data_IF_729073221264
#
_entry.id   IF_729073221264
#
_cell.length_a   1.000
_cell.length_b   1.000
_cell.length_c   1.000
_cell.angle_alpha   90.00
_cell.angle_beta   90.00
_cell.angle_gamma   90.00
#
_symmetry.space_group_name_H-M   'P 1'
#
loop_
_entity.id
_entity.type
_entity.pdbx_description
1 polymer ?
#
# COMPACT_ATOMS: atom_id res chain seq x y z
N UNK A 1 53.99 -14.95 36.32
CA UNK A 1 52.78 -14.50 36.47
C UNK A 1 52.51 -13.56 35.25
N UNK A 2 52.10 -13.46 34.28
CA UNK A 2 51.96 -12.47 32.75
C UNK A 2 51.19 -11.72 33.48
N UNK A 3 52.08 -9.92 33.50
CA UNK A 3 51.26 -9.42 33.73
C UNK A 3 50.26 -9.01 32.67
N UNK A 4 48.83 -8.82 32.93
CA UNK A 4 48.37 -8.69 31.86
C UNK A 4 48.54 -7.00 31.76
N UNK A 5 48.56 -6.56 30.25
CA UNK A 5 48.88 -5.44 29.88
C UNK A 5 47.65 -4.64 30.31
N UNK A 6 47.50 -3.75 30.86
CA UNK A 6 46.01 -2.60 31.51
C UNK A 6 45.41 -2.50 30.20
N UNK A 7 46.65 -1.68 29.04
CA UNK A 7 46.33 -0.65 27.97
C UNK A 7 45.61 -1.70 26.87
N UNK A 8 45.97 -2.97 26.94
CA UNK A 8 45.64 -3.75 25.90
C UNK A 8 44.20 -3.87 26.64
N UNK A 9 44.08 -4.68 27.53
CA UNK A 9 42.20 -4.62 28.02
C UNK A 9 41.47 -3.61 27.96
N UNK A 10 41.94 -2.27 27.99
CA UNK A 10 41.27 -1.06 27.87
C UNK A 10 41.02 -0.91 26.30
N UNK A 11 41.94 -1.19 25.58
CA UNK A 11 41.88 -1.22 23.97
C UNK A 11 40.99 -1.98 23.32
N UNK A 12 41.04 -3.37 23.78
CA UNK A 12 39.71 -4.53 24.04
C UNK A 12 38.16 -4.05 24.18
N UNK A 13 38.41 -3.90 25.20
CA UNK A 13 36.88 -3.14 25.68
C UNK A 13 36.30 -1.92 25.07
N UNK A 14 37.35 -1.36 24.85
CA UNK A 14 36.52 0.13 24.06
C UNK A 14 36.50 -0.56 22.21
N UNK A 15 37.01 -1.10 21.79
CA UNK A 15 36.97 -1.76 20.32
C UNK A 15 35.37 -2.57 20.53
N UNK A 16 34.76 -3.66 21.65
CA UNK A 16 33.83 -4.21 21.79
C UNK A 16 33.11 -3.77 22.23
N UNK A 17 33.32 -2.19 22.81
CA UNK A 17 31.96 -1.33 23.31
C UNK A 17 31.73 -0.96 22.19
N UNK A 18 32.47 -0.61 21.11
CA UNK A 18 31.68 0.60 19.70
C UNK A 18 31.13 -0.73 19.04
N UNK A 19 31.85 -2.10 19.22
CA UNK A 19 30.86 -3.27 18.56
C UNK A 19 29.90 -3.34 19.16
N UNK A 20 29.70 -3.31 19.95
CA UNK A 20 28.45 -3.32 21.17
C UNK A 20 27.17 -2.64 20.72
N UNK A 21 27.51 -1.09 20.35
CA UNK A 21 27.12 -0.33 20.05
C UNK A 21 26.51 0.18 18.80
N UNK A 22 26.86 -0.85 17.80
CA UNK A 22 26.71 -0.74 16.33
C UNK A 22 25.79 -2.11 16.13
N UNK A 23 25.73 -3.08 16.89
CA UNK A 23 24.72 -4.23 17.25
C UNK A 23 23.78 -3.41 17.75
N UNK A 24 23.60 -2.50 18.77
CA UNK A 24 22.10 -2.70 19.27
C UNK A 24 21.28 -1.47 18.42
N UNK A 25 22.36 -0.39 17.24
CA UNK A 25 22.06 0.27 16.64
C UNK A 25 21.02 0.00 15.78
N UNK A 26 21.73 -1.26 15.15
CA UNK A 26 21.17 -2.22 14.02
C UNK A 26 20.22 -2.46 14.46
N UNK A 27 20.14 -3.49 15.51
CA UNK A 27 18.17 -4.00 15.84
C UNK A 27 17.81 -3.24 16.26
N UNK A 28 17.73 -1.94 17.00
CA UNK A 28 16.72 -0.22 16.80
C UNK A 28 16.30 -0.02 15.61
N UNK A 29 17.03 -0.05 14.52
CA UNK A 29 16.66 0.32 13.24
C UNK A 29 15.81 -0.73 13.03
N UNK A 30 16.25 -2.09 12.71
CA UNK A 30 14.81 -3.27 12.58
C UNK A 30 13.99 -3.51 13.23
N UNK A 31 13.99 -3.32 15.08
CA UNK A 31 12.69 -2.88 15.45
C UNK A 31 11.73 -1.64 14.89
N UNK A 32 12.18 -0.70 14.57
CA UNK A 32 11.87 0.44 14.34
C UNK A 32 11.11 0.33 12.93
N UNK A 33 11.69 -0.13 11.90
CA UNK A 33 10.99 -1.11 10.68
C UNK A 33 9.97 -1.93 11.00
N UNK A 34 10.04 -2.59 11.49
CA UNK A 34 9.07 -3.76 11.97
C UNK A 34 7.96 -2.85 12.58
N UNK A 35 8.45 -2.26 13.62
CA UNK A 35 6.75 -1.72 14.18
C UNK A 35 6.53 0.04 13.32
N UNK A 36 7.15 0.46 12.08
CA UNK A 36 6.34 1.28 11.22
C UNK A 36 5.52 0.21 10.29
N UNK A 37 5.50 -0.82 9.72
CA UNK A 37 5.28 -1.44 9.06
C UNK A 37 4.14 -2.02 9.78
N UNK A 38 3.83 -2.37 10.71
CA UNK A 38 3.26 -2.08 11.90
C UNK A 38 1.73 -1.68 11.99
N UNK A 39 2.41 -0.15 12.27
CA UNK A 39 1.32 0.84 12.22
C UNK A 39 0.87 1.24 11.24
N UNK A 40 1.79 0.96 9.94
CA UNK A 40 0.95 1.18 8.38
C UNK A 40 -0.01 0.16 7.93
N UNK A 41 0.21 -1.07 8.26
CA UNK A 41 -1.06 -2.41 8.68
C UNK A 41 -2.36 -1.87 9.72
N UNK A 42 -2.01 -1.60 10.60
CA UNK A 42 -3.49 -1.10 11.39
C UNK A 42 -3.53 0.22 11.08
N UNK A 43 -3.50 0.97 10.28
CA UNK A 43 -4.11 2.27 10.26
C UNK A 43 -4.97 2.01 8.72
N UNK A 44 -4.13 0.89 7.23
CA UNK A 44 -5.00 0.43 6.51
C UNK A 44 -6.59 0.06 7.27
N UNK A 45 -5.98 -1.11 7.79
CA UNK A 45 -6.95 -2.16 8.60
C UNK A 45 -8.23 -0.80 9.38
N UNK A 46 -7.80 -0.16 9.82
CA UNK A 46 -8.62 1.04 10.27
C UNK A 46 -9.55 1.97 9.40
N UNK A 47 -9.33 1.98 8.25
CA UNK A 47 -10.11 2.83 6.96
C UNK A 47 -10.85 1.41 6.47
N UNK A 48 -10.74 0.50 6.09
CA UNK A 48 -11.39 -0.34 5.70
C UNK A 48 -12.52 -0.65 6.55
N UNK A 49 -12.05 -1.19 8.40
CA UNK A 49 -13.31 -0.92 9.03
C UNK A 49 -13.95 0.68 9.25
N UNK A 50 -13.81 1.37 9.40
CA UNK A 50 -14.48 2.59 8.78
C UNK A 50 -15.32 2.75 8.18
N UNK A 51 -14.76 2.31 6.65
CA UNK A 51 -15.42 2.38 5.78
C UNK A 51 -16.89 1.07 5.57
N UNK A 52 -16.64 0.00 6.42
CA UNK A 52 -17.50 -1.05 6.77
C UNK A 52 -18.65 -0.60 7.72
N UNK A 53 -18.12 0.51 8.80
CA UNK A 53 -19.27 1.03 9.39
C UNK A 53 -19.82 2.19 8.98
N UNK A 54 -19.61 2.68 7.96
CA UNK A 54 -19.97 4.18 7.50
C UNK A 54 -21.07 3.90 6.84
N UNK A 55 -20.74 2.58 5.84
CA UNK A 55 -22.11 1.98 5.33
C UNK A 55 -23.30 0.91 5.90
N UNK A 56 -23.01 0.84 7.25
CA UNK A 56 -23.45 0.10 8.14
C UNK A 56 -24.40 0.98 8.51
N UNK A 57 -24.20 2.38 8.66
CA UNK A 57 -24.51 3.58 9.33
C UNK A 57 -25.86 4.63 8.37
N UNK A 58 -25.25 3.91 6.90
CA UNK A 58 -26.32 4.31 5.97
C UNK A 58 -27.48 3.05 6.18
N UNK A 59 -27.59 1.94 6.35
CA UNK A 59 -28.36 0.94 6.20
C UNK A 59 -27.85 0.13 4.82
N UNK A 60 -26.57 0.23 4.42
CA UNK A 60 -25.78 -0.24 3.19
C UNK A 60 -24.96 -1.82 3.68
N UNK A 61 -25.59 -2.86 3.38
CA UNK A 61 -24.33 -4.06 3.23
C UNK A 61 -23.21 -4.15 2.41
N UNK A 62 -21.84 -4.34 3.27
CA UNK A 62 -20.67 -4.34 2.26
C UNK A 62 -21.00 -5.50 1.77
N UNK A 63 -21.18 -6.63 2.08
CA UNK A 63 -21.13 -7.66 1.17
C UNK A 63 -21.93 -7.84 -0.07
N UNK A 64 -23.47 -7.01 -0.50
CA UNK A 64 -23.81 -6.47 -1.26
C UNK A 64 -22.95 -5.78 -2.28
N UNK A 65 -22.42 -4.74 -1.52
CA UNK A 65 -21.28 -4.09 -2.33
C UNK A 65 -20.46 -4.65 -2.89
N UNK A 66 -19.96 -5.47 -2.17
CA UNK A 66 -18.94 -6.67 -2.91
C UNK A 66 -19.56 -7.39 -4.50
N UNK A 67 -20.51 -8.07 -3.76
CA UNK A 67 -20.91 -8.65 -5.01
C UNK A 67 -21.65 -7.92 -6.70
N UNK A 68 -21.79 -6.29 -6.09
CA UNK A 68 -21.75 -5.63 -7.43
C UNK A 68 -20.88 -5.26 -8.05
N UNK A 69 -19.45 -5.33 -7.31
CA UNK A 69 -17.95 -4.83 -8.24
C UNK A 69 -17.65 -5.73 -8.19
N UNK A 70 -18.08 -6.88 -7.80
CA UNK A 70 -17.10 -8.05 -8.98
C UNK A 70 -18.46 -8.81 -9.96
N UNK A 71 -19.43 -7.98 -10.06
CA UNK A 71 -20.39 -8.17 -11.35
C UNK A 71 -20.84 -9.93 -11.04
N UNK A 72 -20.87 -10.26 -9.89
CA UNK A 72 -21.92 -11.25 -9.44
C UNK A 72 -23.39 -11.28 -9.00
N UNK A 73 -23.76 -9.25 -8.55
CA UNK A 73 -25.40 -8.88 -8.81
C UNK A 73 -25.29 -7.61 -9.51
N UNK A 74 -25.92 -6.83 -10.56
CA UNK A 74 -26.20 -6.02 -10.70
C UNK A 74 -25.94 -5.00 -10.23
N UNK A 75 -25.13 -4.01 -10.55
CA UNK A 75 -24.92 -2.64 -10.08
C UNK A 75 -26.71 -1.69 -9.74
N UNK A 76 -26.73 -1.42 -8.71
CA UNK A 76 -28.03 -0.62 -7.96
C UNK A 76 -27.51 0.73 -7.94
N UNK A 77 -28.46 1.80 -8.23
CA UNK A 77 -28.77 2.99 -7.82
C UNK A 77 -28.39 3.19 -6.35
N UNK A 78 -28.61 2.99 -5.56
CA UNK A 78 -28.25 3.06 -4.06
C UNK A 78 -26.93 3.00 -3.66
N UNK A 79 -26.08 2.10 -4.65
CA UNK A 79 -24.41 1.63 -4.20
C UNK A 79 -24.09 2.56 -4.91
N UNK A 80 -24.28 3.66 -5.69
CA UNK A 80 -23.64 4.41 -6.87
C UNK A 80 -22.80 5.02 -6.45
N UNK A 81 -23.05 6.19 -5.13
CA UNK A 81 -22.00 6.95 -4.38
C UNK A 81 -21.20 6.54 -3.65
N UNK A 82 -21.48 5.67 -3.21
CA UNK A 82 -20.43 4.53 -2.20
C UNK A 82 -19.30 4.10 -3.64
N UNK A 83 -20.03 2.98 -4.60
CA UNK A 83 -18.73 2.81 -5.51
C UNK A 83 -17.74 3.85 -6.05
N UNK A 84 -18.35 5.01 -6.33
CA UNK A 84 -17.79 6.10 -6.30
C UNK A 84 -16.39 6.42 -5.48
N UNK A 85 -16.71 6.74 -4.46
CA UNK A 85 -16.37 7.30 -3.16
C UNK A 85 -15.31 6.12 -2.89
N UNK A 86 -15.73 4.88 -3.32
CA UNK A 86 -14.45 3.72 -2.68
C UNK A 86 -13.33 3.69 -4.05
N UNK A 87 -13.92 3.91 -4.85
CA UNK A 87 -13.08 3.92 -6.11
C UNK A 87 -11.67 4.67 -6.24
N UNK A 88 -12.46 5.71 -5.69
CA UNK A 88 -11.39 7.21 -5.31
C UNK A 88 -10.27 6.79 -4.38
N UNK A 89 -10.79 5.59 -3.25
CA UNK A 89 -9.99 5.68 -2.19
C UNK A 89 -9.03 4.68 -2.69
N UNK A 90 -9.75 3.81 -3.57
CA UNK A 90 -8.67 2.96 -4.02
C UNK A 90 -7.49 3.24 -4.76
N UNK A 91 -7.57 3.97 -5.67
CA UNK A 91 -6.61 5.02 -6.55
C UNK A 91 -5.30 5.61 -5.47
N UNK A 92 -5.94 6.25 -4.09
CA UNK A 92 -5.12 6.83 -3.12
C UNK A 92 -3.98 5.76 -2.09
N UNK A 93 -4.63 4.55 -2.17
CA UNK A 93 -4.37 3.64 -1.59
C UNK A 93 -2.84 2.64 -2.62
N UNK A 94 -3.68 2.68 -3.94
CA UNK A 94 -2.96 2.22 -5.10
C UNK A 94 -1.75 2.94 -5.25
N UNK A 95 -1.33 4.09 -5.10
CA UNK A 95 -0.63 5.22 -4.90
C UNK A 95 0.32 4.77 -3.72
N UNK A 96 -0.05 5.28 -2.87
CA UNK A 96 0.58 4.42 -1.23
C UNK A 96 1.28 3.47 -1.42
N UNK A 97 0.57 2.67 -2.07
CA UNK A 97 1.56 0.66 -2.36
C UNK A 97 2.58 1.15 -3.03
N UNK A 98 2.21 1.83 -4.19
CA UNK A 98 3.37 2.42 -4.83
C UNK A 98 4.42 2.65 -4.30
N UNK A 99 4.43 4.04 -3.60
CA UNK A 99 5.27 5.05 -2.67
C UNK A 99 6.26 3.63 -2.07
N UNK A 100 5.18 2.90 -0.76
CA UNK A 100 6.11 1.61 0.07
C UNK A 100 7.04 0.77 -0.90
N UNK A 101 6.13 -0.03 -2.29
CA UNK A 101 6.78 -0.49 -2.79
C UNK A 101 8.16 0.30 -3.32
N UNK A 102 8.47 1.54 -3.39
CA UNK A 102 9.57 1.80 -3.85
C UNK A 102 10.88 2.12 -2.83
N UNK A 103 10.04 1.82 -1.71
CA UNK A 103 10.87 2.49 -0.35
C UNK A 103 11.31 1.19 0.37
N UNK A 104 11.38 -0.21 -0.71
CA UNK A 104 11.34 -2.11 0.06
C UNK A 104 10.43 -2.28 1.30
N UNK A 105 9.23 -1.87 1.61
CA UNK A 105 8.34 -2.22 2.30
C UNK A 105 7.42 -2.97 1.72
N UNK A 106 7.60 -3.99 0.69
CA UNK A 106 6.27 -4.37 0.17
C UNK A 106 7.31 -5.42 -0.57
N UNK A 107 7.19 -6.81 -0.13
CA UNK A 107 7.70 -8.04 -1.04
C UNK A 107 7.37 -8.05 -1.77
N UNK A 108 8.01 -8.21 -3.06
CA UNK A 108 8.10 -8.19 -4.43
C UNK A 108 6.86 -9.09 -5.21
N UNK A 109 6.52 -10.22 -4.70
CA UNK A 109 5.55 -11.27 -4.72
C UNK A 109 4.37 -10.28 -4.54
N UNK A 110 3.82 -9.75 -3.83
CA UNK A 110 2.71 -9.01 -3.31
C UNK A 110 2.73 -7.79 -3.86
N UNK A 111 3.90 -7.00 -4.20
CA UNK A 111 3.77 -6.17 -4.85
C UNK A 111 3.09 -6.18 -6.80
N UNK A 112 3.99 -7.18 -7.46
CA UNK A 112 3.29 -7.84 -8.82
C UNK A 112 1.84 -8.54 -8.61
N UNK A 113 1.07 -8.93 -7.58
CA UNK A 113 0.03 -9.44 -7.42
C UNK A 113 -1.07 -7.86 -7.40
N UNK A 114 -0.57 -7.10 -6.65
CA UNK A 114 -1.36 -5.49 -6.57
C UNK A 114 -1.04 -5.06 -8.04
N UNK A 115 -0.23 -4.87 -8.43
CA UNK A 115 -0.02 -4.63 -9.64
C UNK A 115 -1.00 -4.69 -10.43
N UNK A 116 -1.27 -6.40 -10.79
CA UNK A 116 -2.17 -6.68 -11.88
C UNK A 116 -3.45 -6.70 -11.46
N UNK A 117 -4.16 -6.14 -10.48
CA UNK A 117 -5.04 -5.55 -9.91
C UNK A 117 -5.36 -4.05 -10.30
N UNK A 118 -4.52 -3.26 -10.13
CA UNK A 118 -4.53 -1.81 -10.66
C UNK A 118 -4.86 -1.87 -12.20
N UNK A 119 -3.82 -2.60 -12.86
CA UNK A 119 -3.88 -2.53 -14.23
C UNK A 119 -5.38 -3.50 -14.86
N UNK A 120 -5.75 -4.46 -13.69
CA UNK A 120 -7.15 -4.37 -14.27
C UNK A 120 -8.46 -3.15 -13.94
N UNK A 121 -8.27 -2.54 -13.00
CA UNK A 121 -9.31 -1.66 -12.39
C UNK A 121 -9.15 -0.17 -13.67
N UNK A 122 -7.51 -0.09 -14.27
CA UNK A 122 -7.98 1.11 -15.16
C UNK A 122 -8.44 0.38 -15.87
N UNK A 123 -9.12 -0.49 -16.95
CA UNK A 123 -9.52 -0.93 -18.02
C UNK A 123 -11.03 -1.50 -17.26
N UNK A 124 -11.83 -1.51 -16.52
CA UNK A 124 -12.44 -1.67 -15.76
C UNK A 124 -14.11 -0.70 -16.05
N UNK A 125 -14.62 -1.13 -16.96
CA UNK A 125 -15.67 -0.06 -17.46
C UNK A 125 -16.89 0.03 -16.64
N UNK A 126 -17.18 -1.42 -15.84
CA UNK A 126 -18.10 -1.80 -14.56
C UNK A 126 -18.27 -0.44 -13.86
N UNK A 127 -19.25 0.23 -12.91
CA UNK A 127 -19.40 1.03 -12.24
C UNK A 127 -18.50 2.21 -12.94
N UNK A 128 -18.52 2.67 -13.82
CA UNK A 128 -17.23 3.91 -14.44
C UNK A 128 -15.83 4.01 -13.43
N UNK A 129 -15.54 2.72 -13.30
CA UNK A 129 -14.16 2.70 -12.64
C UNK A 129 -13.04 3.46 -13.48
N UNK A 130 -13.07 2.90 -14.95
CA UNK A 130 -11.92 3.61 -16.20
C UNK A 130 -12.33 4.99 -15.85
N UNK A 131 -13.69 5.54 -15.73
CA UNK A 131 -13.74 7.36 -16.23
C UNK A 131 -13.35 7.81 -14.55
N UNK A 132 -12.91 7.00 -13.68
CA UNK A 132 -12.66 7.90 -12.11
C UNK A 132 -11.30 7.69 -12.31
N UNK A 133 -10.74 6.41 -12.80
CA UNK A 133 -9.15 6.28 -13.25
C UNK A 133 -8.60 7.61 -14.15
N UNK A 134 -9.24 7.92 -15.33
CA UNK A 134 -8.75 8.83 -16.14
C UNK A 134 -9.29 9.99 -15.42
N UNK A 135 -9.69 10.73 -14.98
CA UNK A 135 -9.97 11.65 -13.89
C UNK A 135 -8.73 11.63 -12.75
N UNK A 136 -8.48 10.73 -12.41
CA UNK A 136 -7.42 10.78 -11.70
C UNK A 136 -5.52 10.20 -11.93
N UNK A 137 -5.89 9.64 -13.13
CA UNK A 137 -4.65 10.14 -13.29
C UNK A 137 -3.75 11.26 -13.59
N UNK A 138 -4.30 12.18 -13.97
CA UNK A 138 -3.16 13.17 -14.02
C UNK A 138 -2.54 13.99 -13.13
N UNK A 139 -3.51 13.47 -11.27
CA UNK A 139 -2.94 13.65 -10.38
C UNK A 139 -2.17 12.77 -9.67
N UNK A 140 -2.30 11.44 -10.03
CA UNK A 140 -1.37 10.41 -9.59
C UNK A 140 0.20 10.29 -9.88
N UNK A 141 1.21 9.89 -9.19
CA UNK A 141 2.41 9.98 -9.83
C UNK A 141 2.70 9.06 -11.12
N UNK A 142 3.56 9.92 -11.69
CA UNK A 142 3.45 9.21 -13.66
C UNK A 142 4.69 7.84 -13.71
N UNK A 143 5.26 8.19 -13.08
CA UNK A 143 5.92 6.97 -12.88
C UNK A 143 5.11 5.66 -12.28
N UNK A 144 3.94 5.75 -11.78
CA UNK A 144 2.81 4.67 -11.19
C UNK A 144 1.62 4.48 -12.33
N UNK A 145 1.32 5.68 -12.91
CA UNK A 145 0.83 5.20 -14.24
C UNK A 145 1.51 4.92 -15.60
N UNK A 146 2.81 5.30 -15.58
CA UNK A 146 3.55 4.10 -16.74
C UNK A 146 3.51 2.94 -16.65
N UNK A 147 3.48 2.72 -14.85
CA UNK A 147 3.99 0.86 -14.90
C UNK A 147 2.27 0.18 -15.05
N UNK A 148 1.20 1.44 -14.27
CA UNK A 148 -0.16 0.69 -14.96
C UNK A 148 -0.57 0.74 -16.24
N UNK A 149 0.20 1.41 -16.88
CA UNK A 149 -0.40 1.70 -18.44
C UNK A 149 0.85 0.43 -19.37
N UNK A 150 1.41 0.20 -18.78
CA UNK A 150 2.76 -0.56 -19.13
C UNK A 150 1.67 -2.02 -19.59
N UNK A 151 1.51 -2.21 -21.39
CA UNK A 151 1.34 -3.05 -21.93
C UNK A 151 -0.20 -3.06 -22.07
N UNK A 152 -1.10 -2.23 -21.21
CA UNK A 152 -2.46 -2.15 -21.41
C UNK A 152 -2.81 -0.42 -21.98
N UNK A 153 -2.66 -0.69 -23.24
CA UNK A 153 -3.10 0.59 -24.58
C UNK A 153 -5.29 0.92 -23.61
N UNK A 154 -6.00 -0.11 -23.26
CA UNK A 154 -7.45 0.21 -22.74
C UNK A 154 -7.51 1.02 -21.66
N UNK A 155 -6.48 1.43 -21.07
CA UNK A 155 -6.30 2.02 -19.89
C UNK A 155 -6.20 3.76 -20.58
N UNK A 156 -5.67 4.31 -21.22
CA UNK A 156 -5.28 5.33 -21.84
C UNK A 156 -6.69 6.10 -22.09
N UNK A 157 -7.10 7.19 -22.34
CA UNK A 157 -8.20 7.27 -22.97
C UNK A 157 -8.38 7.55 -24.59
N UNK A 158 -9.43 7.27 -24.65
CA UNK A 158 -10.03 7.13 -26.39
C UNK A 158 -9.20 8.28 -27.08
N UNK A 159 -8.79 7.53 -28.06
CA UNK A 159 -7.83 9.06 -28.86
C UNK A 159 -9.50 9.48 -30.18
N UNK A 160 -9.85 10.39 -29.53
CA UNK A 160 -10.54 11.22 -30.34
C UNK A 160 -10.52 11.78 -31.45
#
# INVERSE_FOLDING_TARGET
MKKINLNTVVQTLGMLGVIGSLIFVGLQMKQSQEIALAAQNSVRTGYFLASIDSLAEQGLDYHEYLLQVNGVKPATKEYEWLTHNQTHAFWFIAENDFLQNELGLIDDSVWQAKLAVYQMACRMTLLNSRDIYLLRRPMLNSRFVALIEESQPSCAPDQN
#
